data_IF_980477396070
#
_entry.id   IF_980477396070
#
_cell.length_a   1.000
_cell.length_b   1.000
_cell.length_c   1.000
_cell.angle_alpha   90.00
_cell.angle_beta   90.00
_cell.angle_gamma   90.00
#
_symmetry.space_group_name_H-M   'P 1'
#
loop_
_entity.id
_entity.type
_entity.pdbx_description
1 polymer ?
#
# COMPACT_ATOMS: atom_id res chain seq x y z
N UNK A 1 -6.95 7.81 -18.99
CA UNK A 1 -7.22 8.01 -17.68
C UNK A 1 -6.57 7.12 -16.54
N UNK A 2 -6.63 7.49 -15.21
CA UNK A 2 -5.19 6.98 -14.63
C UNK A 2 -6.30 6.52 -13.61
N UNK A 3 -6.24 4.81 -13.22
CA UNK A 3 -7.19 4.61 -12.28
C UNK A 3 -6.25 3.55 -10.83
N UNK A 4 -6.74 3.97 -9.84
CA UNK A 4 -5.96 3.13 -8.80
C UNK A 4 -7.89 2.50 -7.74
N UNK A 5 -6.80 1.85 -8.06
CA UNK A 5 -8.51 0.27 -7.26
C UNK A 5 -7.72 0.10 -5.77
N UNK A 6 -7.86 0.15 -4.23
CA UNK A 6 -7.63 -0.40 -3.28
C UNK A 6 -8.47 -1.41 -2.87
N UNK A 7 -8.89 -2.41 -2.20
CA UNK A 7 -9.51 -2.87 -1.46
C UNK A 7 -9.84 -2.75 -0.07
N UNK A 8 -10.90 -2.61 0.64
CA UNK A 8 -11.09 -2.46 2.24
C UNK A 8 -11.88 -3.46 2.85
N UNK A 9 -11.23 -4.04 3.56
CA UNK A 9 -12.01 -4.82 4.73
C UNK A 9 -11.85 -4.36 6.21
N UNK A 10 -12.21 -5.26 7.14
CA UNK A 10 -12.52 -4.60 8.65
C UNK A 10 -11.16 -4.52 9.21
N UNK A 11 -10.67 -5.33 8.69
CA UNK A 11 -9.14 -5.88 9.05
C UNK A 11 -7.79 -5.44 8.32
N UNK A 12 -8.22 -5.37 6.88
CA UNK A 12 -7.31 -5.20 5.62
C UNK A 12 -7.93 -3.72 4.82
N UNK A 13 -6.36 -3.18 4.27
CA UNK A 13 -6.45 -2.27 3.70
C UNK A 13 -5.26 -1.98 2.66
N UNK A 14 -5.57 -2.30 1.61
CA UNK A 14 -4.75 -2.09 0.10
C UNK A 14 -4.74 -2.55 -1.12
N UNK A 15 -3.99 -3.09 -1.44
CA UNK A 15 -3.71 -3.78 -2.57
C UNK A 15 -4.45 -5.23 -2.73
N UNK A 16 -5.17 -5.72 -3.72
CA UNK A 16 -6.06 -6.64 -3.70
C UNK A 16 -6.00 -7.42 -5.52
N UNK A 17 -6.78 -8.38 -5.68
CA UNK A 17 -7.16 -8.35 -7.05
C UNK A 17 -7.80 -7.60 -7.68
N UNK A 18 -8.63 -6.98 -7.24
CA UNK A 18 -8.91 -5.20 -7.62
C UNK A 18 -7.90 -4.56 -8.21
N UNK A 19 -7.17 -4.67 -7.39
CA UNK A 19 -5.62 -3.58 -8.13
C UNK A 19 -5.38 -3.90 -9.37
N UNK A 20 -5.13 -5.19 -9.90
CA UNK A 20 -4.64 -5.88 -10.96
C UNK A 20 -5.53 -5.72 -11.77
N UNK A 21 -7.47 -5.85 -11.40
CA UNK A 21 -8.27 -5.40 -12.58
C UNK A 21 -8.50 -4.25 -13.12
N UNK A 22 -7.85 -3.01 -11.86
CA UNK A 22 -7.73 -1.46 -12.22
C UNK A 22 -6.44 -1.36 -13.45
N UNK A 23 -5.39 -1.91 -13.46
CA UNK A 23 -4.26 -1.59 -13.95
C UNK A 23 -4.52 -2.26 -15.25
N UNK A 24 -4.96 -3.38 -15.36
CA UNK A 24 -5.90 -3.87 -16.66
C UNK A 24 -6.69 -2.60 -17.26
N UNK A 25 -7.75 -2.55 -16.50
CA UNK A 25 -8.29 -1.60 -17.60
C UNK A 25 -7.65 -0.29 -17.70
N UNK A 26 -6.72 0.66 -16.79
CA UNK A 26 -6.14 1.80 -16.89
C UNK A 26 -5.03 1.40 -18.40
N UNK A 27 -4.79 0.18 -19.05
CA UNK A 27 -3.82 0.02 -19.83
C UNK A 27 -5.22 0.61 -21.19
N UNK A 28 -6.27 0.22 -21.58
CA UNK A 28 -7.07 -0.02 -22.60
C UNK A 28 -7.83 1.66 -22.49
N UNK A 29 -8.01 2.20 -21.22
CA UNK A 29 -8.46 3.58 -20.85
C UNK A 29 -7.73 4.62 -21.17
N UNK A 30 -6.35 4.78 -21.42
CA UNK A 30 -5.87 5.63 -22.14
C UNK A 30 -5.84 6.22 -23.15
N UNK A 31 -6.85 6.09 -24.19
CA UNK A 31 -7.55 6.05 -25.16
C UNK A 31 -8.33 7.05 -24.84
N UNK A 32 -9.15 6.74 -23.81
CA UNK A 32 -10.28 7.65 -23.33
C UNK A 32 -10.02 8.88 -22.67
N UNK A 33 -11.04 9.64 -23.28
CA UNK A 33 -10.84 11.62 -22.95
C UNK A 33 -11.67 11.22 -21.55
N UNK A 34 -11.24 12.56 -20.71
CA UNK A 34 -10.05 12.74 -20.28
C UNK A 34 -8.58 12.31 -19.90
N UNK A 35 -7.87 12.13 -20.97
CA UNK A 35 -6.75 11.40 -20.20
C UNK A 35 -5.97 11.34 -19.30
N UNK A 36 -5.87 12.68 -18.91
CA UNK A 36 -5.51 13.18 -17.34
C UNK A 36 -6.73 12.83 -15.80
N UNK A 37 -7.88 12.45 -16.36
CA UNK A 37 -8.67 11.92 -14.86
C UNK A 37 -8.05 10.81 -14.27
N UNK A 38 -7.64 11.29 -13.18
CA UNK A 38 -7.45 10.68 -12.10
C UNK A 38 -8.49 9.89 -11.28
N UNK A 39 -8.69 8.68 -11.33
CA UNK A 39 -9.72 7.74 -10.53
C UNK A 39 -9.19 7.31 -9.56
N UNK A 40 -9.87 7.31 -8.10
CA UNK A 40 -9.28 6.20 -7.35
C UNK A 40 -10.60 5.55 -6.52
N UNK A 41 -10.29 4.50 -6.31
CA UNK A 41 -11.29 3.31 -5.98
C UNK A 41 -11.34 2.69 -4.71
N UNK A 42 -11.86 2.75 -3.82
CA UNK A 42 -11.59 1.78 -2.41
C UNK A 42 -13.33 0.91 -2.79
N UNK A 43 -13.11 -0.27 -2.72
CA UNK A 43 -13.81 -1.26 -2.68
C UNK A 43 -14.01 -2.14 -1.19
N UNK A 44 -15.29 -1.84 -1.09
CA UNK A 44 -15.68 -2.03 0.08
C UNK A 44 -16.14 -3.81 0.30
N UNK A 45 -15.31 -4.58 0.85
CA UNK A 45 -15.57 -6.12 1.19
C UNK A 45 -16.03 -6.34 2.41
N UNK A 46 -17.54 -7.05 1.67
CA UNK A 46 -17.91 -7.41 3.45
C UNK A 46 -17.67 -8.74 4.06
N UNK A 47 -17.62 -8.74 4.92
CA UNK A 47 -16.77 -9.66 6.10
C UNK A 47 -17.93 -10.78 6.77
N UNK A 48 -18.06 -11.59 6.28
CA UNK A 48 -18.80 -12.89 6.38
C UNK A 48 -18.05 -13.76 7.43
N UNK A 49 -18.67 -13.39 9.27
CA UNK A 49 -18.02 -14.13 10.02
C UNK A 49 -18.11 -12.66 11.46
N UNK A 50 -17.44 -13.60 12.62
CA UNK A 50 -16.97 -12.63 13.75
C UNK A 50 -16.11 -12.24 13.67
N UNK A 51 -15.67 -11.13 13.98
CA UNK A 51 -14.44 -10.17 14.21
C UNK A 51 -13.56 -11.28 14.79
N UNK A 52 -12.23 -11.05 14.11
CA UNK A 52 -11.07 -11.81 14.89
C UNK A 52 -10.78 -10.78 16.35
N UNK A 53 -10.33 -11.61 16.88
CA UNK A 53 -10.04 -11.45 18.49
C UNK A 53 -9.22 -9.99 18.46
N UNK A 54 -10.12 -8.78 19.63
CA UNK A 54 -9.54 -7.28 19.34
C UNK A 54 -9.58 -6.44 18.44
N UNK A 55 -10.42 -7.27 17.33
CA UNK A 55 -10.83 -6.20 16.19
C UNK A 55 -12.24 -5.54 16.19
N UNK A 56 -13.19 -6.35 17.17
CA UNK A 56 -14.11 -5.95 17.25
C UNK A 56 -15.11 -4.50 17.07
N UNK A 57 -14.07 -3.45 17.63
CA UNK A 57 -14.25 -1.85 17.48
C UNK A 57 -14.52 -1.78 15.44
N UNK A 58 -12.78 -2.21 15.18
CA UNK A 58 -13.01 -2.24 13.51
C UNK A 58 -13.87 -2.84 12.87
N UNK A 59 -14.45 -4.09 12.98
CA UNK A 59 -15.52 -4.15 12.39
C UNK A 59 -16.62 -3.70 12.64
N UNK A 60 -17.19 -3.19 14.04
CA UNK A 60 -18.16 -2.03 13.63
C UNK A 60 -18.17 -0.76 13.07
N UNK A 61 -17.14 -0.30 13.19
CA UNK A 61 -16.47 1.00 11.94
C UNK A 61 -16.61 0.38 10.87
N UNK A 62 -16.34 -0.63 10.32
CA UNK A 62 -16.35 -0.94 9.04
C UNK A 62 -17.96 -0.85 8.10
N UNK A 63 -18.29 -1.93 9.21
CA UNK A 63 -20.06 -2.03 9.24
C UNK A 63 -20.83 -0.38 8.69
N UNK A 64 -20.27 0.13 9.96
CA UNK A 64 -21.13 1.59 9.68
C UNK A 64 -20.60 2.38 8.57
N UNK A 65 -19.38 2.47 8.16
CA UNK A 65 -19.09 3.00 6.66
C UNK A 65 -19.67 2.57 6.07
N UNK A 66 -19.77 1.18 5.53
CA UNK A 66 -19.76 0.28 4.53
C UNK A 66 -20.58 1.05 3.42
N UNK A 67 -20.34 1.46 2.32
CA UNK A 67 -21.52 2.22 1.59
C UNK A 67 -22.63 1.26 0.61
N UNK A 68 -23.65 0.95 0.94
CA UNK A 68 -24.88 0.47 0.38
C UNK A 68 -24.76 0.72 -1.03
N UNK A 69 -24.67 1.74 -1.55
CA UNK A 69 -24.65 2.21 -3.04
C UNK A 69 -23.05 2.78 -4.07
N UNK A 70 -23.24 2.74 -4.89
CA UNK A 70 -21.78 3.71 -5.49
C UNK A 70 -21.85 4.99 -5.16
N UNK A 71 -20.66 5.54 -4.41
CA UNK A 71 -20.04 6.82 -3.52
C UNK A 71 -19.12 7.52 -4.87
N UNK A 72 -19.67 8.79 -5.32
CA UNK A 72 -18.82 9.00 -6.04
C UNK A 72 -18.75 10.55 -5.50
N UNK A 73 -17.05 11.41 -5.66
CA UNK A 73 -17.06 12.70 -5.56
C UNK A 73 -15.86 13.35 -6.83
N UNK A 74 -16.28 14.12 -6.84
CA UNK A 74 -15.30 14.62 -8.05
C UNK A 74 -14.53 15.98 -8.21
N UNK A 75 -13.18 16.04 -7.66
CA UNK A 75 -12.41 17.19 -7.04
C UNK A 75 -12.07 17.78 -8.87
N UNK A 76 -12.65 18.81 -8.93
CA UNK A 76 -12.54 19.59 -10.60
C UNK A 76 -11.09 19.69 -10.56
N UNK A 77 -10.71 20.90 -9.69
CA UNK A 77 -9.40 21.65 -9.22
C UNK A 77 -8.11 20.53 -9.27
N UNK A 78 -8.38 19.33 -9.13
CA UNK A 78 -7.55 18.33 -8.90
C UNK A 78 -7.72 16.86 -10.14
N UNK A 79 -8.65 17.44 -11.34
CA UNK A 79 -8.78 16.37 -12.38
C UNK A 79 -8.80 14.79 -11.57
N UNK A 80 -9.81 15.20 -10.46
CA UNK A 80 -9.90 13.38 -9.47
C UNK A 80 -11.38 13.22 -9.31
N UNK A 81 -11.65 11.80 -9.45
CA UNK A 81 -12.56 11.41 -9.03
C UNK A 81 -12.45 10.35 -7.90
N UNK A 82 -12.95 10.31 -6.60
CA UNK A 82 -13.32 9.40 -5.57
C UNK A 82 -14.28 8.47 -5.76
N UNK A 83 -14.07 6.86 -6.09
CA UNK A 83 -15.28 6.15 -6.31
C UNK A 83 -15.03 5.67 -4.90
N UNK A 84 -16.39 5.18 -3.98
CA UNK A 84 -16.34 4.39 -3.34
C UNK A 84 -17.62 3.53 -3.54
N UNK A 85 -17.67 1.90 -3.31
CA UNK A 85 -18.59 0.74 -3.83
C UNK A 85 -18.55 -0.07 -3.15
N UNK A 86 -19.57 -1.20 -2.62
CA UNK A 86 -19.65 -2.64 -2.07
C UNK A 86 -18.95 -3.64 -2.57
N UNK A 87 -18.11 -3.92 -2.54
CA UNK A 87 -18.24 -5.06 -3.42
C UNK A 87 -18.42 -6.58 -3.46
N UNK A 88 -18.89 -7.52 -4.18
CA UNK A 88 -19.52 -8.48 -3.93
C UNK A 88 -18.46 -9.91 -4.00
N UNK A 89 -16.88 -9.33 -4.10
CA UNK A 89 -15.93 -10.16 -3.60
C UNK A 89 -15.92 -10.66 -2.34
N UNK A 90 -15.44 -11.87 -2.00
CA UNK A 90 -15.27 -11.98 -0.53
C UNK A 90 -13.81 -11.57 -0.08
N UNK A 91 -13.78 -11.51 1.17
CA UNK A 91 -12.34 -11.41 1.85
C UNK A 91 -11.36 -11.96 1.19
N UNK A 92 -11.65 -14.06 1.10
CA UNK A 92 -10.57 -14.56 0.75
C UNK A 92 -10.64 -14.34 -0.56
N UNK A 93 -11.31 -13.89 -1.25
CA UNK A 93 -10.93 -14.11 -2.56
C UNK A 93 -10.06 -12.51 -2.89
N UNK A 94 -10.52 -11.53 -2.39
CA UNK A 94 -9.56 -9.72 -2.54
C UNK A 94 -8.35 -9.66 -2.05
N UNK A 95 -8.30 -10.90 -1.09
CA UNK A 95 -6.54 -10.32 -0.53
C UNK A 95 -6.05 -11.96 -0.32
N UNK A 96 -6.71 -12.90 -1.06
CA UNK A 96 -6.34 -14.19 -0.95
C UNK A 96 -4.18 -13.93 -1.72
N UNK A 97 -3.41 -14.58 -1.43
CA UNK A 97 -2.44 -14.64 -2.10
C UNK A 97 -2.25 -15.27 -2.82
N UNK A 98 -1.19 -14.89 -4.04
CA UNK A 98 -1.64 -15.43 -4.95
C UNK A 98 -1.25 -17.55 -5.20
N UNK A 99 -0.84 -17.61 -4.49
CA UNK A 99 -1.17 -19.55 -3.91
C UNK A 99 -1.89 -20.38 -4.84
N UNK A 100 -3.06 -20.07 -5.07
CA UNK A 100 -4.03 -20.80 -6.01
C UNK A 100 -4.00 -19.61 -7.17
N UNK A 101 -3.33 -20.28 -8.30
CA UNK A 101 -3.03 -19.88 -9.80
C UNK A 101 -4.56 -20.27 -10.11
N UNK A 102 -5.55 -21.13 -10.10
CA UNK A 102 -7.23 -21.38 -10.12
C UNK A 102 -7.62 -20.51 -9.89
N UNK A 103 -7.29 -19.95 -7.83
CA UNK A 103 -8.73 -18.82 -8.25
C UNK A 103 -8.15 -17.64 -8.47
N UNK A 104 -7.16 -17.03 -9.00
CA UNK A 104 -6.91 -15.99 -9.63
C UNK A 104 -7.38 -15.54 -10.98
N UNK A 105 -7.65 -16.61 -11.44
CA UNK A 105 -8.55 -16.68 -12.75
C UNK A 105 -9.72 -16.44 -12.89
N UNK A 106 -10.19 -17.57 -11.68
CA UNK A 106 -11.74 -17.35 -11.52
C UNK A 106 -12.14 -15.75 -11.51
N UNK A 107 -11.18 -14.94 -10.31
CA UNK A 107 -11.93 -13.89 -9.27
C UNK A 107 -11.19 -12.75 -10.19
N UNK A 108 -10.19 -12.76 -11.34
CA UNK A 108 -9.67 -11.31 -11.74
C UNK A 108 -11.05 -10.88 -13.03
N UNK A 109 -11.57 -11.88 -13.64
CA UNK A 109 -12.71 -11.64 -14.75
C UNK A 109 -13.95 -10.91 -13.53
N UNK A 110 -14.26 -11.31 -12.81
CA UNK A 110 -15.34 -11.05 -11.87
C UNK A 110 -15.25 -9.35 -11.10
N UNK A 111 -13.72 -9.57 -10.84
CA UNK A 111 -13.03 -8.28 -10.24
C UNK A 111 -13.14 -7.03 -11.13
N UNK A 112 -13.04 -7.33 -12.22
CA UNK A 112 -12.89 -6.51 -13.45
C UNK A 112 -14.08 -5.94 -13.72
N UNK A 113 -15.34 -7.21 -13.96
CA UNK A 113 -16.80 -6.77 -14.28
C UNK A 113 -17.38 -5.78 -13.41
N UNK A 114 -17.12 -6.13 -11.80
CA UNK A 114 -17.39 -5.24 -11.10
C UNK A 114 -16.71 -4.06 -10.98
N UNK A 115 -15.60 -3.81 -10.73
CA UNK A 115 -15.17 -2.71 -11.21
C UNK A 115 -15.30 -1.52 -12.26
N UNK A 116 -15.67 -2.26 -13.28
CA UNK A 116 -16.27 -1.56 -14.68
C UNK A 116 -17.73 -1.23 -14.38
N UNK A 117 -18.66 -2.20 -13.71
CA UNK A 117 -20.19 -1.71 -13.14
C UNK A 117 -19.72 -0.25 -12.58
N UNK A 118 -19.06 -0.47 -11.32
CA UNK A 118 -18.82 0.74 -10.31
C UNK A 118 -18.57 1.95 -10.72
N UNK A 119 -17.81 2.02 -12.19
CA UNK A 119 -17.06 2.64 -12.74
C UNK A 119 -17.88 3.68 -13.65
N UNK A 120 -18.22 3.15 -14.21
CA UNK A 120 -19.74 3.33 -15.00
C UNK A 120 -20.73 4.19 -14.25
N UNK A 121 -21.05 3.71 -12.93
CA UNK A 121 -22.67 4.25 -12.93
C UNK A 121 -21.53 5.30 -11.89
N UNK A 122 -20.29 5.39 -10.91
CA UNK A 122 -19.50 6.53 -10.31
C UNK A 122 -19.50 7.56 -11.27
N UNK A 123 -19.69 7.30 -12.61
CA UNK A 123 -19.05 7.87 -13.48
C UNK A 123 -20.36 9.44 -13.86
N UNK A 124 -21.39 8.36 -14.48
CA UNK A 124 -22.69 8.86 -14.70
C UNK A 124 -23.77 9.93 -13.25
N UNK A 125 -23.60 9.54 -12.60
CA UNK A 125 -23.36 10.08 -11.34
C UNK A 125 -23.23 11.72 -10.72
N UNK A 126 -21.97 11.83 -11.81
CA UNK A 126 -21.03 12.69 -12.17
C UNK A 126 -21.62 13.57 -13.46
N UNK A 127 -22.38 14.68 -13.42
CA UNK A 127 -23.11 15.31 -14.73
C UNK A 127 -21.74 16.30 -15.13
N UNK A 128 -20.89 16.78 -14.31
CA UNK A 128 -20.02 17.42 -14.34
C UNK A 128 -18.52 17.12 -15.43
N UNK A 129 -18.49 15.57 -15.42
CA UNK A 129 -17.55 15.10 -15.75
C UNK A 129 -17.97 14.21 -17.10
N UNK A 130 -18.73 13.41 -16.57
CA UNK A 130 -19.50 12.46 -17.61
C UNK A 130 -19.86 13.24 -19.29
N UNK A 131 -20.40 14.73 -18.69
CA UNK A 131 -20.32 15.47 -20.03
C UNK A 131 -18.96 15.85 -20.76
N UNK A 132 -18.05 15.31 -20.04
CA UNK A 132 -16.77 14.93 -20.58
C UNK A 132 -15.71 13.95 -21.23
N UNK A 133 -16.62 12.40 -21.01
CA UNK A 133 -16.49 11.63 -21.70
C UNK A 133 -17.28 10.91 -22.57
N UNK A 134 -16.64 10.74 -23.38
CA UNK A 134 -17.37 10.02 -24.69
C UNK A 134 -17.71 8.56 -24.36
N UNK A 135 -19.26 8.21 -23.57
CA UNK A 135 -19.50 7.14 -22.88
C UNK A 135 -19.65 6.23 -23.98
N UNK A 136 -19.55 6.00 -25.13
CA UNK A 136 -20.05 5.10 -26.11
C UNK A 136 -18.07 4.40 -26.29
N UNK A 137 -17.41 5.65 -26.06
CA UNK A 137 -16.27 5.29 -26.44
C UNK A 137 -15.80 4.60 -24.98
N UNK A 138 -15.81 4.69 -24.14
CA UNK A 138 -15.87 4.41 -22.50
C UNK A 138 -16.11 2.61 -22.65
N UNK A 139 -17.28 2.41 -22.95
CA UNK A 139 -17.87 0.87 -22.95
C UNK A 139 -17.59 0.48 -23.91
N UNK A 140 -16.78 0.71 -24.78
CA UNK A 140 -16.07 0.01 -25.90
C UNK A 140 -14.57 -0.44 -25.21
N UNK A 141 -14.08 0.78 -24.51
CA UNK A 141 -12.40 0.13 -24.05
C UNK A 141 -12.58 -0.26 -23.16
N UNK A 142 -13.78 -0.51 -22.10
CA UNK A 142 -13.97 -1.44 -21.13
C UNK A 142 -14.42 -3.30 -21.67
N UNK A 143 -14.97 -3.16 -22.73
CA UNK A 143 -15.79 -4.78 -23.57
C UNK A 143 -14.32 -4.80 -23.90
N UNK A 144 -13.69 -4.12 -24.46
CA UNK A 144 -12.05 -4.70 -25.15
C UNK A 144 -11.07 -5.03 -24.11
N UNK A 145 -11.27 -4.31 -22.88
CA UNK A 145 -10.04 -5.00 -21.65
C UNK A 145 -10.82 -6.10 -21.64
N UNK A 146 -12.15 -6.52 -21.28
CA UNK A 146 -12.64 -7.79 -20.60
C UNK A 146 -12.73 -8.82 -21.78
N UNK A 147 -12.42 -8.74 -23.15
CA UNK A 147 -11.79 -9.28 -24.20
C UNK A 147 -10.68 -9.52 -24.24
N UNK A 148 -9.66 -8.73 -24.01
CA UNK A 148 -8.17 -9.23 -23.92
C UNK A 148 -7.63 -9.72 -22.45
N UNK A 149 -8.31 -9.99 -21.55
CA UNK A 149 -7.99 -10.87 -20.55
C UNK A 149 -7.84 -12.81 -21.09
N UNK A 150 -6.49 -12.99 -21.14
CA UNK A 150 -5.82 -14.58 -21.07
C UNK A 150 -7.63 -15.56 -20.81
N UNK A 151 -7.59 -16.60 -21.27
CA UNK A 151 -8.67 -17.56 -21.14
C UNK A 151 -8.64 -18.72 -20.14
N UNK A 152 -6.81 -18.85 -20.34
CA UNK A 152 -6.07 -20.00 -19.36
C UNK A 152 -5.54 -19.45 -17.89
N UNK A 153 -5.30 -20.24 -17.16
CA UNK A 153 -5.05 -19.56 -15.87
C UNK A 153 -3.44 -19.53 -15.83
N UNK A 154 -2.58 -20.00 -16.90
CA UNK A 154 -1.23 -19.86 -16.50
C UNK A 154 -0.88 -18.84 -17.55
N UNK A 155 -1.62 -18.40 -18.60
CA UNK A 155 -1.66 -17.21 -19.46
C UNK A 155 -2.01 -15.93 -18.84
N UNK A 156 -2.60 -15.76 -17.46
CA UNK A 156 -3.16 -15.06 -17.05
C UNK A 156 -2.25 -14.53 -16.13
N UNK A 157 -1.70 -15.90 -15.25
CA UNK A 157 -0.54 -15.42 -14.22
C UNK A 157 0.78 -14.90 -14.74
N UNK A 158 0.99 -15.25 -16.22
CA UNK A 158 2.38 -15.02 -17.36
C UNK A 158 1.84 -13.35 -17.04
N UNK A 159 0.25 -12.81 -17.63
CA UNK A 159 0.20 -11.49 -17.76
C UNK A 159 -0.04 -10.91 -16.69
N UNK A 160 -0.10 -11.08 -15.61
CA UNK A 160 -0.34 -10.53 -14.43
C UNK A 160 1.55 -10.02 -13.63
N UNK A 161 2.36 -10.94 -13.80
CA UNK A 161 3.34 -10.66 -13.87
C UNK A 161 4.23 -9.78 -14.93
N UNK A 162 3.65 -9.73 -16.00
CA UNK A 162 4.41 -8.66 -17.18
C UNK A 162 3.82 -7.18 -16.53
N UNK A 163 2.50 -7.48 -16.17
CA UNK A 163 1.99 -6.20 -15.75
C UNK A 163 2.80 -5.33 -14.45
N UNK A 164 3.06 -6.51 -13.17
CA UNK A 164 3.71 -5.72 -12.15
C UNK A 164 5.23 -5.10 -12.92
N UNK A 165 5.64 -6.20 -13.52
CA UNK A 165 7.38 -5.91 -13.92
C UNK A 165 7.12 -4.45 -14.66
N UNK A 166 6.04 -4.28 -15.89
CA UNK A 166 5.89 -3.44 -16.34
C UNK A 166 5.69 -1.95 -15.60
N UNK A 167 4.94 -2.42 -14.88
CA UNK A 167 4.58 -1.32 -13.48
C UNK A 167 5.55 -0.83 -12.43
N UNK A 168 6.41 -2.04 -12.35
CA UNK A 168 7.96 -1.47 -11.47
C UNK A 168 8.97 -1.13 -12.26
N UNK A 169 9.46 -1.21 -13.41
CA UNK A 169 9.74 -0.83 -14.66
C UNK A 169 9.50 0.68 -15.29
N UNK A 170 8.01 0.96 -14.99
CA UNK A 170 7.64 2.28 -15.11
C UNK A 170 7.62 3.55 -13.78
N UNK A 171 7.60 2.77 -12.82
CA UNK A 171 7.91 3.57 -11.61
C UNK A 171 9.31 4.39 -12.03
N UNK A 172 9.09 5.79 -11.91
CA UNK A 172 10.52 6.45 -11.97
C UNK A 172 11.04 6.39 -10.66
N UNK A 173 12.14 6.22 -10.87
CA UNK A 173 13.27 6.00 -9.61
C UNK A 173 13.25 7.80 -8.94
N UNK A 174 13.09 8.39 -8.09
CA UNK A 174 12.65 9.60 -7.75
C UNK A 174 14.40 10.13 -7.95
N UNK A 175 14.71 10.85 -9.12
CA UNK A 175 16.37 11.31 -9.18
C UNK A 175 16.55 11.84 -7.88
N UNK A 176 15.54 12.84 -7.49
CA UNK A 176 15.11 13.80 -6.08
C UNK A 176 14.78 13.63 -5.13
N UNK A 177 14.83 14.72 -4.27
CA UNK A 177 13.83 14.55 -3.26
C UNK A 177 12.87 15.48 -3.18
N UNK A 178 13.31 16.53 -4.20
CA UNK A 178 11.92 17.45 -4.99
C UNK A 178 10.82 16.52 -5.69
N UNK A 179 11.68 15.07 -6.42
CA UNK A 179 10.27 14.50 -7.34
C UNK A 179 9.19 13.76 -6.47
N UNK A 180 9.50 14.21 -5.34
CA UNK A 180 8.33 13.51 -4.22
C UNK A 180 7.52 14.31 -3.63
N UNK A 181 6.11 13.77 -3.63
CA UNK A 181 4.69 14.67 -3.41
C UNK A 181 5.13 14.75 -1.62
N UNK A 182 5.97 15.12 -1.16
CA UNK A 182 6.20 15.61 0.09
C UNK A 182 5.30 16.45 0.88
N UNK A 183 4.74 16.58 1.91
CA UNK A 183 4.51 17.77 2.58
C UNK A 183 5.18 17.21 3.83
N UNK A 184 6.48 18.55 3.52
CA UNK A 184 7.50 19.10 4.49
C UNK A 184 7.06 19.64 5.55
N UNK A 185 5.79 20.26 5.73
CA UNK A 185 4.91 20.52 6.98
C UNK A 185 5.07 19.77 8.34
N UNK A 186 5.01 18.76 7.56
CA UNK A 186 4.66 17.19 8.79
C UNK A 186 5.98 16.66 9.44
N UNK A 187 7.14 17.59 9.23
CA UNK A 187 8.59 16.79 9.19
C UNK A 187 9.28 17.76 10.43
N UNK A 188 10.41 17.06 10.43
CA UNK A 188 11.23 18.08 11.22
C UNK A 188 12.42 18.90 10.40
N UNK A 189 12.69 20.30 10.27
CA UNK A 189 13.27 20.64 9.58
C UNK A 189 14.87 20.10 9.28
N UNK A 190 15.18 19.45 10.19
CA UNK A 190 16.78 18.95 10.32
C UNK A 190 16.64 17.84 9.17
N UNK A 191 15.12 17.04 9.38
CA UNK A 191 15.49 15.75 8.42
C UNK A 191 15.68 15.59 7.26
N UNK A 192 15.55 16.63 6.37
CA UNK A 192 15.93 17.24 5.08
C UNK A 192 17.12 16.46 4.61
N UNK A 193 17.68 17.19 6.36
CA UNK A 193 19.48 17.44 5.43
C UNK A 193 20.23 16.22 6.21
N UNK A 194 19.17 15.09 7.41
CA UNK A 194 20.23 14.10 7.43
C UNK A 194 19.67 13.63 6.98
N UNK A 195 18.58 13.21 5.54
CA UNK A 195 17.70 12.18 4.79
C UNK A 195 18.02 12.59 3.42
N UNK A 196 18.82 13.00 2.79
CA UNK A 196 19.55 14.17 1.60
C UNK A 196 19.11 12.65 0.17
N UNK A 197 18.89 11.65 0.69
CA UNK A 197 18.00 10.90 -0.78
C UNK A 197 16.73 10.36 -0.71
N UNK A 198 16.39 10.32 -2.09
CA UNK A 198 15.13 10.10 -2.31
C UNK A 198 14.61 8.84 -1.78
N UNK A 199 15.19 7.79 -1.68
CA UNK A 199 15.04 6.45 -1.09
C UNK A 199 14.48 6.64 0.47
N UNK A 200 15.18 7.29 1.19
CA UNK A 200 14.62 7.94 2.76
C UNK A 200 13.09 8.26 2.41
N UNK A 201 12.16 8.62 1.67
CA UNK A 201 11.32 9.47 1.85
C UNK A 201 10.05 8.85 0.73
N UNK A 202 11.09 7.80 -0.19
CA UNK A 202 10.01 7.00 -1.17
C UNK A 202 8.95 6.35 -0.12
N UNK A 203 7.51 6.20 -0.58
CA UNK A 203 6.47 5.62 -0.19
C UNK A 203 6.59 4.22 -0.79
N UNK A 204 7.10 4.23 -2.08
CA UNK A 204 6.85 3.10 -3.35
C UNK A 204 8.35 2.42 -3.30
N UNK A 205 8.99 2.26 -2.70
CA UNK A 205 10.45 1.77 -2.60
C UNK A 205 10.03 0.72 -1.79
N UNK A 206 10.17 -0.55 -1.88
CA UNK A 206 9.54 -1.65 -0.06
C UNK A 206 10.77 -1.64 0.47
N UNK A 207 12.02 -1.11 -0.19
CA UNK A 207 13.43 -1.02 0.50
C UNK A 207 13.60 0.00 1.67
N UNK A 208 12.69 1.06 1.36
CA UNK A 208 12.92 2.19 2.42
C UNK A 208 12.82 1.77 3.64
N UNK A 209 12.95 2.43 4.55
CA UNK A 209 12.61 2.91 6.15
C UNK A 209 10.98 2.55 6.32
N UNK A 210 10.00 3.14 5.19
CA UNK A 210 8.94 3.19 5.55
C UNK A 210 7.97 2.92 3.86
N UNK A 211 8.89 2.90 3.04
CA UNK A 211 7.83 2.11 1.63
C UNK A 211 6.85 1.05 1.14
N UNK A 212 7.12 0.13 2.45
CA UNK A 212 6.39 -1.32 2.72
C UNK A 212 5.38 -0.53 3.79
N UNK A 213 4.31 -1.67 3.61
CA UNK A 213 3.33 -1.87 4.64
C UNK A 213 3.76 -1.40 6.00
N UNK A 214 4.85 -2.75 6.65
CA UNK A 214 4.64 -2.70 8.06
C UNK A 214 5.78 -1.14 8.86
N UNK A 215 6.32 -0.60 7.28
CA UNK A 215 7.04 0.74 8.08
C UNK A 215 6.42 1.78 8.12
N UNK A 216 4.98 2.04 7.04
CA UNK A 216 4.32 3.10 6.66
C UNK A 216 3.22 2.57 8.03
N UNK A 217 2.79 1.67 8.84
CA UNK A 217 2.17 1.90 9.76
C UNK A 217 3.14 1.98 11.23
N UNK A 218 4.57 1.80 11.12
CA UNK A 218 5.41 2.07 11.96
C UNK A 218 5.07 3.58 12.16
N UNK A 219 5.67 3.93 11.00
CA UNK A 219 5.77 5.34 10.76
C UNK A 219 4.39 6.07 11.66
N UNK A 220 3.11 5.86 11.27
CA UNK A 220 1.47 6.24 11.72
C UNK A 220 1.89 5.99 13.24
N UNK A 221 1.77 4.84 13.86
CA UNK A 221 2.16 4.40 14.95
C UNK A 221 2.82 5.54 15.85
N UNK A 222 4.20 5.32 15.18
CA UNK A 222 5.07 6.46 16.11
C UNK A 222 4.72 7.80 16.10
N UNK A 223 4.37 8.25 15.14
CA UNK A 223 3.91 10.09 14.77
C UNK A 223 2.88 10.57 16.28
N UNK A 224 1.87 9.25 16.96
CA UNK A 224 0.54 9.30 17.34
C UNK A 224 1.00 9.16 18.98
N UNK A 225 2.34 8.32 18.54
CA UNK A 225 3.10 8.31 20.17
C UNK A 225 4.01 9.36 20.64
N UNK A 226 4.52 9.79 19.28
CA UNK A 226 5.85 10.87 19.54
C UNK A 226 5.04 12.13 19.78
N UNK A 227 4.11 12.47 19.60
CA UNK A 227 3.03 13.52 19.48
C UNK A 227 2.72 13.88 21.52
N UNK A 228 3.00 12.93 22.10
CA UNK A 228 2.69 12.40 23.49
C UNK A 228 4.15 12.24 24.22
N UNK A 229 5.19 11.81 23.44
CA UNK A 229 6.23 11.80 23.85
C UNK A 229 7.79 12.01 23.16
N UNK A 230 7.68 13.49 23.10
CA UNK A 230 8.54 14.08 21.60
C UNK A 230 10.01 14.12 22.03
N UNK A 231 10.22 13.84 23.72
CA UNK A 231 11.75 13.74 23.70
C UNK A 231 12.00 12.18 24.55
N UNK A 232 11.01 11.21 24.51
CA UNK A 232 11.39 10.04 25.19
C UNK A 232 12.08 8.97 24.07
N UNK A 233 12.59 8.64 24.71
CA UNK A 233 13.31 6.90 23.70
C UNK A 233 12.01 6.07 23.58
N UNK A 234 12.08 5.78 22.16
CA UNK A 234 10.82 4.43 22.18
C UNK A 234 11.90 3.08 22.68
N UNK A 235 13.14 3.18 23.38
CA UNK A 235 13.33 2.06 23.97
C UNK A 235 11.74 1.04 24.87
N UNK A 236 11.87 -0.35 24.22
CA UNK A 236 10.24 -0.57 24.99
C UNK A 236 9.60 -0.51 24.18
N UNK A 237 9.18 0.33 23.26
CA UNK A 237 8.20 1.25 22.75
C UNK A 237 7.82 -0.31 21.51
N UNK A 238 8.76 -0.93 21.14
CA UNK A 238 8.91 -1.60 20.25
C UNK A 238 8.21 -2.74 20.69
N UNK A 239 8.46 -3.54 21.66
CA UNK A 239 7.72 -4.61 22.60
C UNK A 239 6.10 -4.35 23.16
N UNK A 240 5.96 -3.16 23.42
CA UNK A 240 4.61 -2.57 23.32
C UNK A 240 3.69 -2.54 22.60
N UNK A 241 4.51 -2.37 21.00
CA UNK A 241 3.77 -2.40 20.08
C UNK A 241 3.51 -3.36 19.30
N UNK A 242 4.21 -4.46 19.27
CA UNK A 242 4.45 -5.83 19.21
C UNK A 242 3.31 -6.61 20.16
N UNK A 243 3.39 -6.55 21.17
CA UNK A 243 2.49 -6.82 21.92
C UNK A 243 0.99 -6.24 21.72
N UNK A 244 0.43 -4.94 21.29
CA UNK A 244 -0.59 -4.51 20.64
C UNK A 244 -0.73 -5.62 19.52
N UNK A 245 -0.26 -5.73 18.59
CA UNK A 245 -0.36 -6.27 17.16
C UNK A 245 -0.79 -7.67 17.73
N UNK A 246 -0.22 -8.16 18.65
CA UNK A 246 -0.69 -9.74 19.35
C UNK A 246 0.43 -10.49 18.51
N UNK A 247 1.98 -10.01 18.77
CA UNK A 247 2.98 -10.33 17.82
C UNK A 247 3.75 -10.57 19.72
N UNK A 248 3.19 -11.84 20.70
CA UNK A 248 4.20 -11.66 21.73
C UNK A 248 4.81 -13.65 21.64
N UNK A 249 5.59 -13.93 21.84
CA UNK A 249 6.19 -15.36 21.90
C UNK A 249 5.73 -15.87 22.67
N UNK A 250 4.12 -15.98 23.00
CA UNK A 250 3.19 -16.85 23.62
C UNK A 250 1.85 -16.80 22.80
N UNK A 251 1.66 -15.46 22.09
CA UNK A 251 0.36 -15.78 21.12
C UNK A 251 1.01 -15.88 19.62
N UNK A 252 1.98 -15.82 19.09
CA UNK A 252 2.80 -16.22 17.92
C UNK A 252 3.04 -17.25 17.91
N UNK A 253 2.62 -18.84 19.23
CA UNK A 253 2.29 -20.06 18.52
C UNK A 253 1.59 -20.32 18.09
N UNK A 254 2.14 -21.00 16.74
CA UNK A 254 0.62 -20.96 15.55
C UNK A 254 0.55 -20.73 14.29
N UNK A 255 0.86 -18.78 14.12
CA UNK A 255 1.16 -17.91 13.81
C UNK A 255 1.99 -17.32 12.88
N UNK A 256 2.91 -17.44 14.10
CA UNK A 256 4.69 -16.85 13.29
C UNK A 256 5.75 -17.38 13.63
N UNK A 257 6.51 -17.83 13.09
CA UNK A 257 7.61 -18.45 14.07
C UNK A 257 8.90 -17.66 14.64
N UNK A 258 9.46 -17.56 15.36
CA UNK A 258 10.51 -17.13 16.11
C UNK A 258 11.43 -16.31 14.77
N UNK A 259 11.93 -16.61 13.90
CA UNK A 259 12.66 -16.18 12.95
C UNK A 259 11.87 -14.89 12.38
N UNK A 260 10.50 -15.14 11.99
CA UNK A 260 9.40 -14.44 12.02
C UNK A 260 9.70 -12.91 12.48
N UNK A 261 9.43 -13.15 13.95
CA UNK A 261 9.32 -12.53 14.50
C UNK A 261 10.78 -11.65 15.09
N UNK A 262 11.49 -12.52 15.11
CA UNK A 262 12.61 -11.30 14.35
C UNK A 262 12.88 -10.32 13.90
N UNK A 263 12.75 -11.03 12.34
CA UNK A 263 12.59 -10.37 11.37
C UNK A 263 11.30 -8.95 11.47
N UNK A 264 10.55 -8.90 12.00
CA UNK A 264 9.52 -7.55 12.40
C UNK A 264 10.22 -7.44 13.42
N UNK A 265 10.75 -7.64 14.30
CA UNK A 265 11.58 -6.38 15.26
C UNK A 265 12.68 -5.53 14.76
N UNK A 266 13.00 -6.00 13.80
CA UNK A 266 14.69 -5.80 13.32
C UNK A 266 14.45 -4.37 11.69
N UNK A 267 12.75 -5.23 11.50
CA UNK A 267 11.67 -3.95 10.54
C UNK A 267 11.42 -2.93 11.58
N UNK A 268 11.42 -3.16 12.88
CA UNK A 268 10.78 -2.32 13.90
C UNK A 268 11.63 -1.17 14.21
N UNK A 269 12.80 -1.62 14.75
CA UNK A 269 13.72 -0.87 14.68
C UNK A 269 14.66 0.22 14.03
N UNK A 270 14.52 -0.72 12.78
CA UNK A 270 15.36 0.47 11.26
C UNK A 270 14.03 1.28 11.14
N UNK A 271 12.68 1.19 11.15
CA UNK A 271 11.84 1.83 10.94
C UNK A 271 11.72 3.20 11.81
N UNK A 272 11.83 2.62 12.90
CA UNK A 272 11.79 3.83 13.78
C UNK A 272 12.48 4.55 14.34
N UNK A 273 14.00 4.08 13.95
CA UNK A 273 15.38 5.27 14.07
C UNK A 273 14.86 6.17 13.13
N UNK A 274 14.16 5.78 11.61
CA UNK A 274 14.25 7.01 10.65
C UNK A 274 12.97 7.25 10.98
N UNK A 275 12.50 7.01 11.48
CA UNK A 275 10.98 7.87 12.21
C UNK A 275 11.17 8.92 13.01
N UNK A 276 12.11 8.38 13.66
CA UNK A 276 12.70 9.55 15.07
C UNK A 276 13.41 10.32 14.05
N UNK A 277 14.35 10.23 12.93
CA UNK A 277 14.91 11.50 12.14
C UNK A 277 14.01 12.30 11.62
N UNK A 278 13.11 11.45 11.12
CA UNK A 278 12.14 12.36 10.14
C UNK A 278 11.35 13.64 10.97
N UNK A 279 10.59 13.09 12.78
CA UNK A 279 9.53 13.64 13.03
C UNK A 279 10.70 14.48 14.20
N UNK A 280 11.88 14.05 14.54
CA UNK A 280 12.33 15.04 15.53
C UNK A 280 13.98 15.65 15.29
N UNK A 281 14.50 15.24 13.85
CA UNK A 281 15.76 15.41 13.21
C UNK A 281 16.94 14.87 14.05
N UNK A 282 16.52 13.57 14.70
CA UNK A 282 17.51 13.08 14.65
C UNK A 282 17.44 11.65 15.65
N UNK A 283 18.34 11.44 15.77
CA UNK A 283 18.22 9.64 16.44
C UNK A 283 18.73 9.31 17.50
N UNK A 284 18.42 9.01 19.13
CA UNK A 284 18.98 8.79 19.68
C UNK A 284 20.50 7.63 20.01
N UNK A 285 21.54 7.75 20.13
CA UNK A 285 22.50 6.69 19.67
C UNK A 285 22.06 5.27 20.29
N UNK A 286 21.26 5.20 21.81
CA UNK A 286 21.09 3.62 21.71
C UNK A 286 19.88 2.75 20.71
N UNK A 287 19.16 4.28 20.40
CA UNK A 287 18.23 3.30 19.07
C UNK A 287 18.81 3.54 18.28
N UNK A 288 19.67 4.43 17.30
CA UNK A 288 20.62 3.79 16.30
C UNK A 288 21.34 2.38 16.49
N UNK A 289 22.09 2.52 17.42
CA UNK A 289 22.31 1.14 17.70
C UNK A 289 21.55 -0.31 17.40
N UNK A 290 20.52 -0.12 17.86
CA UNK A 290 19.45 -1.27 17.75
C UNK A 290 19.14 -0.83 16.28
N UNK A 291 18.79 -0.04 15.54
CA UNK A 291 19.17 -0.62 13.79
C UNK A 291 20.13 -0.73 13.29
N UNK A 292 21.28 -0.41 13.55
CA UNK A 292 22.42 -1.00 13.14
C UNK A 292 22.51 -2.56 13.10
N UNK A 293 22.81 -3.01 14.23
CA UNK A 293 22.55 -4.51 14.78
C UNK A 293 21.61 -4.86 13.59
N UNK A 294 20.46 -4.52 13.62
CA UNK A 294 19.46 -5.18 12.60
C UNK A 294 19.57 -5.13 11.38
N UNK A 295 20.24 -3.97 11.02
CA UNK A 295 20.90 -3.99 9.13
C UNK A 295 22.09 -4.79 9.20
N UNK A 296 23.02 -5.72 9.92
CA UNK A 296 23.86 -5.89 10.13
C UNK A 296 23.45 -7.35 9.72
N UNK A 297 22.48 -8.07 10.74
CA UNK A 297 21.48 -8.96 10.27
C UNK A 297 21.28 -9.24 9.13
N UNK A 298 20.20 -8.20 8.46
CA UNK A 298 19.64 -7.82 7.86
C UNK A 298 21.24 -8.47 6.13
N UNK A 299 21.73 -7.83 6.48
CA UNK A 299 23.62 -7.79 5.22
C UNK A 299 23.81 -9.37 5.68
N UNK A 300 23.96 -10.25 6.28
CA UNK A 300 24.29 -11.40 6.55
C UNK A 300 23.77 -12.41 5.59
N UNK A 301 22.06 -12.36 5.54
CA UNK A 301 20.78 -13.01 5.11
C UNK A 301 20.93 -12.56 3.86
N UNK A 302 21.70 -11.72 3.34
CA UNK A 302 21.23 -11.15 1.63
C UNK A 302 22.61 -12.14 0.69
N UNK A 303 22.11 -12.82 -0.04
CA UNK A 303 22.85 -13.92 -1.41
C UNK A 303 22.23 -13.44 -2.51
N UNK A 304 23.01 -12.35 -3.21
CA UNK A 304 22.60 -12.27 -5.00
C UNK A 304 21.83 -11.04 -4.73
N UNK A 305 21.42 -9.86 -4.12
CA UNK A 305 20.54 -8.72 -4.21
C UNK A 305 21.65 -7.56 -4.29
N UNK A 306 22.55 -7.09 -5.39
CA UNK A 306 23.85 -6.15 -4.94
C UNK A 306 22.88 -4.81 -4.79
N UNK A 307 21.53 -4.56 -5.50
CA UNK A 307 20.89 -3.10 -5.23
C UNK A 307 20.30 -3.25 -3.77
N UNK A 308 19.82 -4.30 -3.03
CA UNK A 308 19.83 -4.12 -1.81
C UNK A 308 20.51 -3.87 -0.52
N UNK A 309 21.56 -4.35 -0.85
CA UNK A 309 23.15 -4.03 -0.48
C UNK A 309 23.35 -2.87 -0.03
N UNK A 310 23.42 -1.93 -1.04
CA UNK A 310 24.15 -0.85 -1.42
C UNK A 310 22.52 -0.13 -0.38
N UNK A 311 21.45 -0.08 -0.81
CA UNK A 311 20.27 0.56 0.41
C UNK A 311 20.75 0.56 1.77
N UNK A 312 21.17 -0.98 2.29
CA UNK A 312 21.40 -1.18 3.38
C UNK A 312 22.28 -0.77 4.05
N UNK A 313 23.81 -0.45 2.99
CA UNK A 313 24.51 0.21 3.51
C UNK A 313 24.19 1.89 3.94
N UNK A 314 23.47 2.44 2.69
CA UNK A 314 23.05 4.03 3.17
C UNK A 314 22.17 4.15 3.69
N UNK A 315 21.57 3.33 4.37
CA UNK A 315 20.78 3.07 5.90
C UNK A 315 21.53 3.38 6.73
N UNK A 316 22.44 2.03 6.93
CA UNK A 316 23.65 1.76 7.98
C UNK A 316 24.24 3.57 8.26
N UNK A 317 24.98 3.87 7.38
CA UNK A 317 25.80 5.24 6.75
C UNK A 317 25.33 6.44 7.85
N UNK A 318 23.95 6.56 7.35
CA UNK A 318 23.14 7.53 7.48
C UNK A 318 22.98 7.36 9.05
N UNK A 319 22.88 6.58 10.08
CA UNK A 319 22.62 6.28 11.30
C UNK A 319 23.76 6.54 11.99
N UNK A 320 25.08 6.39 11.50
CA UNK A 320 26.28 6.28 12.18
C UNK A 320 27.01 7.59 11.99
N UNK A 321 26.39 8.36 11.24
CA UNK A 321 26.51 10.40 11.28
C UNK A 321 25.64 11.20 11.81
#
# INVERSE_FOLDING_TARGET
>A
MKILCLARAYNSYGASILTSASQHLELTLKAVEPADLAIEVIAFIRHEGPARPTLEQSLERHIEKFPQRVRARYRAKAGKLDLEYPSKLREAESFAHPGGIYAVAHILPRALDELSEALIEGLRVKPAIWSKIDGSRLNAAIEEAKAALPASPDELLAYMRRMDEARKAARKVPTSVDDLDIEWAKYHPDARRALNAPFFWSETDDDSPHGNDTGSDLLAAFKGWNKRNPTASYEGYVDRLLRRWGLTPEKARGQIDEVQLDWIRQEADIALAFAAIKLRGRCDAVEAKAAIRALDQRLGALSGAPERVEKIRLLRSTLEG
#
